data_IF_490271292555
#
_entry.id   IF_490271292555
#
_cell.length_a   1.000
_cell.length_b   1.000
_cell.length_c   1.000
_cell.angle_alpha   90.00
_cell.angle_beta   90.00
_cell.angle_gamma   90.00
#
_symmetry.space_group_name_H-M   'P 1'
#
loop_
_entity.id
_entity.type
_entity.pdbx_description
1 polymer ?
#
# COMPACT_ATOMS: atom_id res chain seq x y z
N UNK A 1 -22.20 -35.59 14.46
CA UNK A 1 -21.68 -34.63 14.23
C UNK A 1 -21.23 -34.55 16.02
N UNK A 2 -19.39 -33.65 15.64
CA UNK A 2 -18.68 -34.84 16.65
C UNK A 2 -18.25 -33.65 17.43
N UNK A 3 -17.97 -33.93 18.89
CA UNK A 3 -18.10 -32.98 19.98
C UNK A 3 -15.92 -32.58 19.31
N UNK A 4 -15.44 -33.04 19.01
CA UNK A 4 -14.05 -32.27 18.64
C UNK A 4 -13.95 -31.87 17.56
N UNK A 5 -15.42 -31.48 16.85
CA UNK A 5 -15.41 -30.26 15.90
C UNK A 5 -15.73 -28.70 16.52
N UNK A 6 -16.21 -28.99 17.82
CA UNK A 6 -16.69 -27.99 18.77
C UNK A 6 -15.80 -27.63 19.56
N UNK A 7 -14.59 -28.42 19.70
CA UNK A 7 -13.62 -27.56 20.75
C UNK A 7 -12.42 -27.24 20.27
N UNK A 8 -12.35 -26.98 18.57
CA UNK A 8 -11.53 -26.63 17.89
C UNK A 8 -12.19 -25.21 17.44
N UNK A 9 -13.32 -25.29 17.19
CA UNK A 9 -13.67 -24.05 16.65
C UNK A 9 -13.41 -22.82 18.29
N UNK A 10 -13.78 -23.45 19.24
CA UNK A 10 -13.90 -22.33 20.59
C UNK A 10 -12.44 -21.93 20.81
N UNK A 11 -11.28 -22.97 20.58
CA UNK A 11 -10.41 -22.26 20.91
C UNK A 11 -9.60 -21.90 19.64
N UNK A 12 -10.11 -22.03 18.46
CA UNK A 12 -9.43 -20.78 16.89
C UNK A 12 -10.09 -19.82 17.08
N UNK A 13 -11.43 -19.11 17.76
CA UNK A 13 -12.27 -17.76 18.16
C UNK A 13 -11.52 -17.02 19.13
N UNK A 14 -10.87 -17.94 20.66
CA UNK A 14 -10.29 -17.05 21.62
C UNK A 14 -9.34 -17.02 20.99
N UNK A 15 -8.32 -17.56 20.41
CA UNK A 15 -7.03 -17.06 20.15
C UNK A 15 -6.65 -15.85 19.10
N UNK A 16 -7.85 -15.85 18.52
CA UNK A 16 -7.94 -14.55 17.55
C UNK A 16 -8.06 -13.11 18.50
N UNK A 17 -8.92 -13.29 19.56
CA UNK A 17 -9.89 -12.58 20.07
C UNK A 17 -8.25 -11.99 20.76
N UNK A 18 -7.68 -12.83 21.46
CA UNK A 18 -6.60 -12.52 22.73
C UNK A 18 -5.41 -11.99 21.91
N UNK A 19 -5.37 -12.19 20.16
CA UNK A 19 -4.11 -11.99 19.35
C UNK A 19 -4.55 -10.18 19.16
N UNK A 20 -5.64 -10.23 18.99
CA UNK A 20 -6.14 -8.62 18.32
C UNK A 20 -6.20 -7.60 19.68
N UNK A 21 -6.42 -8.20 20.76
CA UNK A 21 -6.48 -7.75 21.96
C UNK A 21 -4.65 -6.90 22.25
N UNK A 22 -3.52 -8.47 22.05
CA UNK A 22 -2.26 -7.91 22.06
C UNK A 22 -1.71 -6.61 21.23
N UNK A 23 -2.35 -6.77 19.66
CA UNK A 23 -1.84 -5.88 18.78
C UNK A 23 -2.84 -4.24 18.78
N UNK A 24 -3.80 -4.33 19.46
CA UNK A 24 -4.65 -3.35 20.08
C UNK A 24 -3.68 -2.53 20.71
N UNK A 25 -3.36 -2.86 21.86
CA UNK A 25 -2.39 -2.69 23.12
C UNK A 25 -0.98 -2.11 22.23
N UNK A 26 -0.49 -2.98 21.49
CA UNK A 26 0.73 -2.56 20.84
C UNK A 26 0.68 -1.29 19.95
N UNK A 27 -0.41 -1.15 18.93
CA UNK A 27 -0.68 0.05 18.50
C UNK A 27 -0.71 1.67 19.47
N UNK A 28 -1.94 1.04 20.41
CA UNK A 28 -1.87 2.46 21.48
C UNK A 28 -0.54 2.84 22.36
N UNK A 29 0.13 1.95 22.30
CA UNK A 29 1.46 1.59 22.92
C UNK A 29 1.64 1.82 24.43
N UNK A 30 0.61 0.94 24.36
CA UNK A 30 0.07 0.11 26.47
C UNK A 30 1.22 -1.40 25.99
N UNK A 31 2.39 -1.46 25.42
CA UNK A 31 2.88 -2.52 26.04
C UNK A 31 4.04 -2.14 26.72
N UNK A 32 4.94 -3.14 27.51
CA UNK A 32 5.77 -3.13 28.38
C UNK A 32 7.06 -3.10 26.89
N UNK A 33 8.62 -2.58 27.78
CA UNK A 33 9.62 -2.40 26.49
C UNK A 33 10.12 -3.79 26.18
N UNK A 34 9.90 -4.86 26.40
CA UNK A 34 9.99 -6.68 26.12
C UNK A 34 9.09 -7.06 25.33
N UNK A 35 7.78 -6.67 25.78
CA UNK A 35 6.81 -6.92 25.03
C UNK A 35 6.28 -6.12 23.25
N UNK A 36 6.68 -5.35 23.91
CA UNK A 36 6.94 -4.58 22.25
C UNK A 36 7.93 -5.03 21.55
N UNK A 37 9.12 -5.10 21.99
CA UNK A 37 10.30 -5.95 21.21
C UNK A 37 10.17 -7.46 20.60
N UNK A 38 9.13 -8.24 21.62
CA UNK A 38 8.66 -9.51 20.90
C UNK A 38 7.55 -9.27 20.20
N UNK A 39 6.92 -8.11 19.79
CA UNK A 39 5.84 -8.09 19.03
C UNK A 39 6.59 -7.59 17.63
N UNK A 40 7.21 -6.76 17.51
CA UNK A 40 8.56 -5.94 16.67
C UNK A 40 9.00 -7.66 16.14
N UNK A 41 9.37 -8.31 17.16
CA UNK A 41 10.49 -9.67 16.05
C UNK A 41 8.85 -10.37 15.76
N UNK A 42 7.70 -10.48 16.07
CA UNK A 42 6.93 -11.70 15.25
C UNK A 42 6.28 -10.64 14.09
N UNK A 43 6.52 -9.16 14.30
CA UNK A 43 5.91 -8.93 12.68
C UNK A 43 6.88 -8.96 11.52
N UNK A 44 8.09 -9.04 12.02
CA UNK A 44 9.78 -9.16 11.23
C UNK A 44 9.20 -10.59 10.13
N UNK A 45 9.26 -11.44 11.45
CA UNK A 45 9.37 -13.00 11.24
C UNK A 45 8.04 -13.89 11.02
N UNK A 46 6.70 -13.23 11.00
CA UNK A 46 5.25 -13.90 11.05
C UNK A 46 4.62 -13.06 10.24
N UNK A 47 4.41 -13.67 8.80
CA UNK A 47 3.26 -13.18 7.98
C UNK A 47 2.01 -12.98 9.07
N UNK A 48 1.75 -14.34 9.28
CA UNK A 48 0.17 -14.45 10.37
C UNK A 48 0.13 -13.03 11.50
N UNK A 49 1.23 -12.82 12.50
CA UNK A 49 1.29 -11.58 12.84
C UNK A 49 1.01 -10.04 12.72
N UNK A 50 1.35 -10.12 11.13
CA UNK A 50 1.68 -8.90 10.14
C UNK A 50 0.20 -8.91 9.97
N UNK A 51 -0.87 -10.28 9.11
CA UNK A 51 -1.88 -10.05 9.22
C UNK A 51 -2.87 -9.32 10.70
N UNK A 52 -2.67 -10.10 11.64
CA UNK A 52 -3.48 -10.21 12.65
C UNK A 52 -3.13 -7.97 12.81
N UNK A 53 -2.20 -8.04 13.53
CA UNK A 53 -1.54 -6.18 13.11
C UNK A 53 -2.19 -5.44 12.96
N UNK A 54 -2.37 -5.80 11.03
CA UNK A 54 -2.85 -4.74 10.34
C UNK A 54 -4.95 -5.11 10.27
N UNK A 55 -5.27 -6.09 10.57
CA UNK A 55 -6.37 -6.42 11.32
C UNK A 55 -6.84 -5.48 12.26
N UNK A 56 -5.94 -5.55 13.45
CA UNK A 56 -6.47 -4.74 14.49
C UNK A 56 -6.01 -2.98 13.87
N UNK A 57 -5.22 -3.20 13.14
CA UNK A 57 -4.89 -1.47 12.68
C UNK A 57 -6.36 -0.66 12.11
N UNK A 58 -6.87 -1.76 11.38
CA UNK A 58 -7.57 -0.96 10.31
C UNK A 58 -9.09 -1.11 11.54
N UNK A 59 -9.03 -1.66 12.69
CA UNK A 59 -10.24 -1.86 13.53
C UNK A 59 -10.20 -0.71 14.40
N UNK A 60 -8.70 0.16 14.91
CA UNK A 60 -8.39 1.37 15.40
C UNK A 60 -8.49 2.52 14.54
N UNK A 61 -8.44 2.43 13.77
CA UNK A 61 -8.22 3.63 12.65
C UNK A 61 -9.05 5.16 12.82
N UNK A 62 -10.21 4.54 13.17
CA UNK A 62 -11.53 5.65 13.56
C UNK A 62 -11.63 5.97 14.67
N UNK A 63 -10.24 5.50 16.08
CA UNK A 63 -10.48 5.74 17.63
C UNK A 63 -9.11 6.60 17.41
N UNK A 64 -7.80 6.41 16.32
CA UNK A 64 -6.56 7.40 16.51
C UNK A 64 -7.03 8.56 16.54
N UNK A 65 -6.09 9.68 17.11
CA UNK A 65 -6.38 10.93 16.81
C UNK A 65 -6.36 11.52 15.54
N UNK A 66 -6.54 12.00 14.98
CA UNK A 66 -6.22 12.72 13.74
C UNK A 66 -5.74 13.79 13.66
N UNK A 67 -4.66 13.71 12.89
CA UNK A 67 -3.25 14.81 12.92
C UNK A 67 -3.65 16.00 12.92
N UNK A 68 -3.43 16.37 13.42
CA UNK A 68 -3.61 18.40 13.60
C UNK A 68 -2.69 19.17 13.35
N UNK A 69 -3.70 19.84 12.15
CA UNK A 69 -2.61 20.78 11.70
C UNK A 69 -1.07 20.12 10.40
N UNK A 70 -2.23 19.08 9.88
CA UNK A 70 -1.23 18.37 9.00
C UNK A 70 -0.28 18.95 8.13
N UNK A 71 -0.45 19.73 7.57
CA UNK A 71 0.30 21.34 7.06
C UNK A 71 1.49 21.82 7.63
N UNK A 72 1.23 22.21 8.62
CA UNK A 72 2.38 22.63 9.70
C UNK A 72 3.30 21.46 10.12
N UNK A 73 2.84 20.17 10.38
CA UNK A 73 3.58 19.00 10.51
C UNK A 73 4.32 18.72 9.70
N UNK A 74 3.82 18.87 8.59
CA UNK A 74 4.96 18.26 7.23
C UNK A 74 5.59 19.62 6.64
N UNK A 75 5.46 20.56 7.03
CA UNK A 75 6.47 21.66 7.26
C UNK A 75 7.97 21.58 7.86
N UNK A 76 7.08 21.51 9.19
CA UNK A 76 8.18 21.23 10.32
C UNK A 76 9.21 20.13 10.16
N UNK A 77 8.34 18.74 10.05
CA UNK A 77 9.40 17.75 9.36
C UNK A 77 10.20 17.80 8.52
N UNK A 78 9.59 18.17 7.57
CA UNK A 78 10.67 18.98 6.03
C UNK A 78 11.64 19.59 6.91
N UNK A 79 11.20 20.34 7.58
CA UNK A 79 12.57 21.49 7.98
C UNK A 79 14.03 20.71 8.67
N UNK A 80 13.12 19.90 9.73
CA UNK A 80 14.25 18.82 10.29
C UNK A 80 14.49 17.54 9.71
N UNK A 81 13.94 16.81 8.88
CA UNK A 81 15.24 15.84 8.01
C UNK A 81 16.20 16.80 7.29
N UNK A 82 17.43 15.96 7.18
CA UNK A 82 18.40 15.90 7.20
C UNK A 82 18.19 16.21 5.73
N UNK A 83 18.85 17.94 4.84
CA UNK A 83 19.01 18.02 3.67
C UNK A 83 19.24 16.56 2.82
N UNK A 84 18.74 15.95 1.84
CA UNK A 84 18.93 14.66 1.27
C UNK A 84 20.21 14.63 0.44
N UNK A 85 21.24 15.55 0.72
CA UNK A 85 22.85 15.50 0.60
C UNK A 85 23.95 15.21 1.55
N UNK A 86 23.34 14.65 3.02
CA UNK A 86 24.14 14.18 4.11
C UNK A 86 24.40 12.49 3.85
N UNK A 87 23.31 11.95 3.61
CA UNK A 87 23.64 10.46 3.15
C UNK A 87 24.32 9.56 2.55
N UNK A 88 24.76 10.92 1.70
CA UNK A 88 26.27 10.32 0.69
C UNK A 88 27.43 10.71 1.22
N UNK A 89 27.64 11.06 3.04
CA UNK A 89 28.68 11.07 3.07
C UNK A 89 29.20 10.06 4.20
N UNK A 90 28.47 9.41 4.57
CA UNK A 90 28.06 8.16 5.78
C UNK A 90 28.36 6.84 5.01
N UNK A 91 28.66 6.59 3.34
CA UNK A 91 29.27 5.45 2.69
C UNK A 91 30.67 5.75 2.34
N UNK A 92 31.66 6.00 3.10
CA UNK A 92 32.79 6.38 2.85
C UNK A 92 33.86 5.53 3.65
N UNK A 93 33.23 5.13 5.09
CA UNK A 93 34.22 4.52 5.98
C UNK A 93 33.29 3.26 6.93
N UNK A 94 33.10 2.12 6.10
CA UNK A 94 33.25 1.24 6.70
C UNK A 94 33.96 0.06 5.86
N UNK A 95 35.01 0.30 6.26
CA UNK A 95 35.88 -0.96 5.76
C UNK A 95 36.09 -1.93 7.26
N UNK A 96 35.83 -2.81 6.72
CA UNK A 96 36.23 -4.43 7.25
C UNK A 96 34.74 -4.76 8.43
N UNK A 97 34.01 -5.60 7.38
CA UNK A 97 33.55 -7.01 8.03
C UNK A 97 33.00 -7.72 7.19
N UNK A 98 33.83 -8.44 6.17
CA UNK A 98 33.86 -9.40 5.13
C UNK A 98 33.26 -10.48 5.78
N UNK A 99 32.26 -10.97 5.55
CA UNK A 99 31.67 -12.37 5.69
C UNK A 99 30.20 -12.01 6.00
N UNK A 100 29.19 -13.08 5.09
CA UNK A 100 28.29 -13.31 4.53
C UNK A 100 26.82 -12.20 4.30
N UNK A 101 26.99 -11.46 3.57
CA UNK A 101 25.71 -10.65 3.31
C UNK A 101 25.52 -10.18 1.45
N UNK A 102 26.31 -11.12 1.15
CA UNK A 102 26.10 -10.93 -0.65
C UNK A 102 25.39 -11.69 -1.95
N UNK A 103 24.00 -11.68 -0.85
CA UNK A 103 23.17 -12.98 -1.96
C UNK A 103 21.99 -11.83 -2.00
N UNK A 104 21.37 -11.22 -0.92
CA UNK A 104 20.51 -10.18 -1.33
C UNK A 104 20.31 -8.88 -1.44
N UNK A 105 21.29 -8.61 -2.92
CA UNK A 105 21.56 -7.14 -3.40
C UNK A 105 21.17 -7.42 -5.28
N UNK A 106 20.89 -8.97 -5.14
CA UNK A 106 20.77 -8.85 -6.97
C UNK A 106 19.39 -7.95 -7.42
N UNK A 107 19.75 -7.28 -8.51
CA UNK A 107 18.57 -6.54 -9.14
C UNK A 107 17.51 -7.10 -9.40
N UNK A 108 17.82 -8.16 -9.85
CA UNK A 108 16.95 -10.04 -10.50
C UNK A 108 15.58 -9.71 -9.27
N UNK A 109 15.53 -9.68 -8.15
CA UNK A 109 15.05 -9.75 -7.52
C UNK A 109 13.85 -8.60 -7.24
N UNK A 110 14.06 -7.60 -7.55
CA UNK A 110 13.20 -6.51 -7.98
C UNK A 110 12.64 -6.93 -9.08
N UNK A 111 12.90 -7.13 -10.01
CA UNK A 111 12.26 -7.28 -11.35
C UNK A 111 11.73 -9.02 -11.85
N UNK A 112 11.75 -10.13 -10.96
CA UNK A 112 11.16 -10.76 -10.58
C UNK A 112 9.71 -10.18 -9.99
N UNK A 113 9.72 -9.32 -8.65
CA UNK A 113 8.80 -9.26 -8.41
C UNK A 113 8.11 -8.08 -9.73
N UNK A 114 8.30 -7.55 -10.17
CA UNK A 114 7.59 -6.66 -11.15
C UNK A 114 7.24 -7.41 -12.21
N UNK A 115 7.74 -8.68 -12.70
CA UNK A 115 7.01 -9.54 -13.83
C UNK A 115 6.24 -10.47 -13.10
N UNK A 116 6.30 -10.74 -12.24
CA UNK A 116 5.43 -11.45 -11.42
C UNK A 116 3.99 -10.67 -11.15
N UNK A 117 3.98 -9.69 -10.67
CA UNK A 117 3.03 -8.48 -11.14
C UNK A 117 2.19 -8.13 -12.35
N UNK A 118 2.53 -8.16 -13.42
CA UNK A 118 2.58 -7.79 -14.54
C UNK A 118 1.63 -9.66 -15.29
N UNK A 119 2.79 -10.27 -15.05
CA UNK A 119 2.11 -12.03 -15.22
C UNK A 119 1.06 -12.13 -14.07
N UNK A 120 0.41 -12.07 -13.12
CA UNK A 120 -0.79 -12.07 -12.56
C UNK A 120 -1.94 -11.05 -13.19
N UNK A 121 -1.97 -9.60 -13.51
CA UNK A 121 -2.35 -8.96 -13.94
C UNK A 121 -3.07 -9.71 -15.43
N UNK A 122 -2.28 -10.18 -16.35
CA UNK A 122 -2.20 -10.78 -17.23
C UNK A 122 -3.39 -11.78 -17.04
N UNK A 123 -2.69 -13.08 -16.15
CA UNK A 123 -3.43 -13.90 -16.05
C UNK A 123 -4.69 -14.25 -15.30
N UNK A 124 -5.20 -12.96 -14.52
CA UNK A 124 -6.32 -12.75 -13.95
C UNK A 124 -7.67 -12.00 -14.90
N UNK A 125 -7.12 -11.90 -16.50
CA UNK A 125 -7.70 -11.45 -17.44
C UNK A 125 -8.96 -10.05 -16.61
N UNK A 126 -8.49 -9.41 -15.86
CA UNK A 126 -9.29 -8.10 -15.13
C UNK A 126 -9.16 -7.03 -16.78
N UNK A 127 -8.96 -6.78 -17.58
CA UNK A 127 -9.41 -6.08 -18.91
C UNK A 127 -10.13 -6.53 -19.50
N UNK A 128 -10.60 -7.63 -18.71
CA UNK A 128 -12.06 -8.79 -20.24
C UNK A 128 -12.94 -7.75 -19.35
N UNK A 129 -13.21 -7.33 -17.69
CA UNK A 129 -14.22 -6.56 -17.40
C UNK A 129 -14.11 -5.62 -17.23
N UNK A 130 -13.15 -4.86 -17.40
CA UNK A 130 -12.99 -3.17 -18.19
C UNK A 130 -13.80 -2.98 -19.69
N UNK A 131 -13.27 -3.89 -20.06
CA UNK A 131 -14.18 -4.18 -21.88
C UNK A 131 -15.65 -4.03 -22.25
N UNK A 132 -15.48 -5.10 -21.34
CA UNK A 132 -17.51 -5.32 -21.15
C UNK A 132 -18.34 -4.30 -21.01
N UNK A 133 -17.83 -3.06 -20.33
CA UNK A 133 -18.49 -2.38 -20.41
C UNK A 133 -18.77 -0.72 -21.39
N UNK A 134 -17.68 -0.90 -22.28
CA UNK A 134 -17.19 -0.01 -23.35
C UNK A 134 -18.43 -0.67 -24.12
N UNK A 135 -18.34 -1.77 -25.10
CA UNK A 135 -19.34 -2.09 -26.58
C UNK A 135 -20.65 -1.66 -25.70
N UNK A 136 -21.42 -1.29 -24.84
CA UNK A 136 -22.80 -1.35 -24.80
C UNK A 136 -23.24 0.41 -25.26
N UNK A 137 -22.43 1.31 -25.21
CA UNK A 137 -22.73 2.75 -25.17
C UNK A 137 -22.13 3.20 -26.52
N UNK A 138 -22.58 2.40 -27.86
CA UNK A 138 -22.40 3.12 -29.05
C UNK A 138 -23.41 3.16 -29.98
N UNK A 139 -24.65 3.53 -29.86
CA UNK A 139 -25.68 3.86 -30.74
C UNK A 139 -25.52 3.27 -32.23
N UNK A 140 -26.15 3.46 -33.42
CA UNK A 140 -25.44 3.43 -34.62
C UNK A 140 -26.23 5.02 -34.86
N UNK A 141 -25.04 5.46 -35.56
CA UNK A 141 -25.04 6.28 -36.68
C UNK A 141 -25.96 7.83 -35.96
N UNK A 142 -25.76 8.69 -35.57
CA UNK A 142 -26.06 10.17 -36.06
C UNK A 142 -25.59 11.50 -35.30
N UNK A 143 -24.85 11.22 -34.49
CA UNK A 143 -23.98 12.20 -33.71
C UNK A 143 -22.40 12.48 -34.35
N UNK A 144 -22.07 13.73 -34.89
CA UNK A 144 -21.15 13.88 -35.66
C UNK A 144 -19.54 13.38 -34.55
N UNK A 145 -18.68 12.87 -35.05
CA UNK A 145 -17.54 12.07 -33.91
C UNK A 145 -17.01 13.51 -33.08
N UNK A 146 -16.60 13.11 -32.27
CA UNK A 146 -16.05 14.37 -30.93
C UNK A 146 -15.15 15.04 -31.89
N UNK A 147 -14.08 14.93 -32.39
CA UNK A 147 -13.22 15.75 -33.31
C UNK A 147 -13.74 16.83 -34.45
N UNK A 148 -15.05 16.20 -34.80
CA UNK A 148 -16.06 17.59 -35.81
C UNK A 148 -16.06 18.48 -34.64
N UNK A 149 -16.75 18.19 -33.64
CA UNK A 149 -17.61 18.67 -32.91
C UNK A 149 -15.95 19.72 -31.99
N UNK A 150 -15.02 19.22 -32.00
CA UNK A 150 -13.83 20.26 -31.11
C UNK A 150 -13.60 21.16 -32.54
N UNK A 151 -13.22 20.93 -34.04
CA UNK A 151 -13.07 21.26 -34.93
C UNK A 151 -13.98 22.65 -35.13
N UNK A 152 -15.20 22.30 -35.06
CA UNK A 152 -16.46 23.93 -35.55
C UNK A 152 -16.27 24.64 -34.11
N UNK A 153 -15.66 24.40 -33.22
CA UNK A 153 -16.13 25.31 -31.58
C UNK A 153 -14.53 25.98 -32.20
N UNK A 154 -13.70 25.53 -32.32
CA UNK A 154 -12.23 25.72 -32.78
C UNK A 154 -12.10 26.65 -33.66
N UNK A 155 -13.02 26.65 -35.14
CA UNK A 155 -13.11 27.46 -36.16
C UNK A 155 -14.14 28.32 -35.77
N UNK A 156 -15.07 28.56 -34.93
CA UNK A 156 -16.20 30.14 -34.49
C UNK A 156 -15.13 30.83 -33.60
N UNK A 157 -14.33 30.48 -32.94
CA UNK A 157 -13.44 30.88 -32.07
C UNK A 157 -12.41 32.07 -32.70
N UNK A 158 -11.42 30.96 -33.86
CA UNK A 158 -10.69 31.80 -34.84
C UNK A 158 -11.42 32.80 -36.01
N UNK A 159 -12.49 32.44 -36.07
CA UNK A 159 -13.14 33.47 -37.37
C UNK A 159 -13.81 34.71 -36.19
N UNK A 160 -13.87 34.94 -35.09
CA UNK A 160 -13.38 35.78 -34.06
C UNK A 160 -12.87 37.05 -33.54
N UNK A 161 -11.21 35.76 -33.91
CA UNK A 161 -10.16 36.99 -34.12
C UNK A 161 -9.67 37.62 -35.41
N UNK A 162 -10.59 37.55 -36.60
CA UNK A 162 -10.06 38.35 -37.89
C UNK A 162 -10.86 39.66 -37.35
N UNK A 163 -9.70 40.92 -37.86
CA UNK A 163 -9.99 42.39 -37.19
C UNK A 163 -11.33 43.24 -37.72
#
# INVERSE_FOLDING_TARGET
MNERELNKVSTKGKNNEDNLLIWSKYILGELDEQQSKHAESLLVHDPNALEAYMAALSSLEERLPGLQQEDAFIEELMHRLPASGEAQQARGEVKRQAGKRRIREHPLFNYVIAASITLFLLSFGVFDHMTSGAYHVVPPSSEPPLSERIMEKTSGWIDQLKP
#
